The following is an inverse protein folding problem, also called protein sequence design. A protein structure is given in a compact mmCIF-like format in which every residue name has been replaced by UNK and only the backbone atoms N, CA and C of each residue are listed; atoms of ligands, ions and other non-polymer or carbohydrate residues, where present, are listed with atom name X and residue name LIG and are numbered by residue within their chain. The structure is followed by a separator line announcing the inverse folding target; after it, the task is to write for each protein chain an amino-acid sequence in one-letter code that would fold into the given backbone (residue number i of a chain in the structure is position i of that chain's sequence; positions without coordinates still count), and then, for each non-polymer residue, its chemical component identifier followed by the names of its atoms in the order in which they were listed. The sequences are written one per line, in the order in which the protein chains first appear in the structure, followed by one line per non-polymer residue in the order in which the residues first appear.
data_IF_342007077864
#
_entry.id   IF_342007077864
#
_cell.length_a   1.000
_cell.length_b   1.000
_cell.length_c   1.000
_cell.angle_alpha   90.00
_cell.angle_beta   90.00
_cell.angle_gamma   90.00
#
_symmetry.space_group_name_H-M   'P 1'
#
loop_
_entity.id
_entity.type
_entity.pdbx_description
1 polymer ?
#
# COMPACT_ATOMS: atom_id res chain seq x y z
N UNK A 1 -4.58 4.92 -1.66
CA UNK A 1 -3.84 5.69 -0.21
C UNK A 1 -2.61 6.17 -0.65
N UNK A 2 -2.25 7.62 -0.30
CA UNK A 2 -0.61 7.72 0.18
C UNK A 2 -0.78 8.78 0.60
N UNK A 3 0.55 9.24 1.41
CA UNK A 3 0.86 10.61 2.22
C UNK A 3 1.85 11.71 1.51
N UNK A 4 2.34 13.02 1.72
CA UNK A 4 2.70 13.70 0.88
C UNK A 4 3.48 15.00 2.11
N UNK A 5 5.07 15.40 2.23
CA UNK A 5 5.44 16.45 3.22
C UNK A 5 4.60 17.69 2.67
N UNK A 6 4.21 18.40 3.34
CA UNK A 6 4.27 19.78 2.77
C UNK A 6 5.36 20.30 4.17
N UNK A 7 6.23 21.40 3.40
CA UNK A 7 6.90 22.56 4.61
C UNK A 7 6.10 23.67 4.79
N UNK A 8 6.67 23.83 5.69
CA UNK A 8 5.79 25.07 6.90
C UNK A 8 6.81 25.75 7.22
N UNK A 9 5.89 26.89 7.03
CA UNK A 9 7.66 27.81 7.52
C UNK A 9 7.22 28.16 9.30
N UNK A 10 8.02 27.87 10.31
CA UNK A 10 7.95 27.85 11.69
C UNK A 10 7.31 28.54 12.49
N UNK A 11 7.78 30.45 11.95
CA UNK A 11 7.85 31.62 12.30
C UNK A 11 6.27 32.09 12.31
N UNK A 12 5.31 31.46 11.23
CA UNK A 12 4.48 31.53 11.37
C UNK A 12 3.54 30.12 11.91
N UNK A 13 3.57 28.89 12.16
CA UNK A 13 3.14 27.36 12.23
C UNK A 13 4.09 26.74 13.51
N UNK A 14 3.80 27.40 14.58
CA UNK A 14 5.14 26.88 15.70
C UNK A 14 4.47 25.37 16.26
N UNK A 15 3.60 25.38 15.51
CA UNK A 15 3.09 24.08 16.39
C UNK A 15 3.56 22.74 15.21
N UNK A 16 3.66 22.81 13.96
CA UNK A 16 3.61 22.33 12.64
C UNK A 16 5.47 21.60 13.18
N UNK A 17 6.26 21.20 13.82
CA UNK A 17 7.90 20.74 14.26
C UNK A 17 7.65 19.30 13.48
N UNK A 18 8.49 19.40 12.35
CA UNK A 18 8.86 18.47 12.11
C UNK A 18 10.72 18.28 12.56
N UNK A 19 11.79 18.99 12.16
CA UNK A 19 13.13 19.00 13.00
C UNK A 19 13.22 20.04 13.38
N UNK A 20 14.04 20.31 14.16
CA UNK A 20 14.88 21.18 15.08
C UNK A 20 14.58 23.05 14.27
N UNK A 21 15.08 22.85 13.13
CA UNK A 21 14.87 23.88 12.82
C UNK A 21 13.56 24.13 11.05
N UNK A 22 13.22 23.46 11.36
CA UNK A 22 11.76 22.86 10.00
C UNK A 22 10.48 22.34 10.51
N UNK A 23 9.44 23.34 10.22
CA UNK A 23 8.02 22.81 9.79
C UNK A 23 7.83 21.97 8.60
N UNK A 24 7.03 21.16 9.20
CA UNK A 24 6.17 20.65 7.97
C UNK A 24 4.74 20.00 8.33
N UNK A 25 3.55 19.64 7.85
CA UNK A 25 2.64 18.60 8.01
C UNK A 25 2.76 17.53 7.23
N UNK A 26 2.02 16.56 7.62
CA UNK A 26 1.73 15.44 6.56
C UNK A 26 0.43 15.22 6.34
N UNK A 27 0.10 15.30 4.65
CA UNK A 27 -1.00 15.11 4.16
C UNK A 27 -1.46 13.86 3.75
N UNK A 28 -2.31 12.81 4.96
CA UNK A 28 -2.61 11.70 4.18
C UNK A 28 -3.28 11.90 3.46
N UNK A 29 -3.62 11.15 2.36
CA UNK A 29 -5.08 11.05 1.39
C UNK A 29 -5.21 9.93 0.75
N UNK A 30 -6.67 9.90 1.03
CA UNK A 30 -7.30 8.84 0.12
C UNK A 30 -7.86 9.42 -1.31
N UNK A 31 -7.53 9.03 -2.70
CA UNK A 31 -7.80 9.00 -3.39
C UNK A 31 -8.93 8.39 -3.82
N UNK A 32 -10.02 8.97 -4.76
CA UNK A 32 -10.88 7.90 -5.38
C UNK A 32 -10.61 7.89 -6.84
N UNK A 33 -10.37 6.55 -7.50
CA UNK A 33 -9.96 6.05 -8.70
C UNK A 33 -10.55 7.22 -9.81
N UNK A 34 -12.07 6.86 -9.41
CA UNK A 34 -13.38 7.53 -10.58
C UNK A 34 -13.29 8.81 -11.32
N UNK A 35 -12.40 9.40 -10.31
CA UNK A 35 -12.73 10.56 -10.23
C UNK A 35 -11.04 12.05 -10.07
N UNK A 36 -10.34 11.16 -9.73
CA UNK A 36 -9.11 11.78 -8.95
C UNK A 36 -9.34 12.54 -8.22
N UNK A 37 -10.53 12.71 -7.55
CA UNK A 37 -10.86 13.48 -6.28
C UNK A 37 -10.65 12.84 -4.62
N UNK A 38 -10.10 13.22 -4.08
CA UNK A 38 -9.82 13.22 -2.40
C UNK A 38 -10.91 13.33 -1.71
N UNK A 39 -11.52 11.86 -1.86
CA UNK A 39 -12.28 11.25 -0.20
C UNK A 39 -12.17 11.47 0.60
N UNK A 40 -11.00 11.31 1.42
CA UNK A 40 -10.35 11.51 2.70
C UNK A 40 -9.39 12.25 2.68
N UNK A 41 -9.20 12.84 3.56
CA UNK A 41 -7.91 13.62 3.46
C UNK A 41 -7.56 14.10 5.03
N UNK A 42 -6.48 13.58 5.99
CA UNK A 42 -5.99 13.81 6.86
C UNK A 42 -4.99 14.58 7.49
N UNK A 43 -4.88 15.25 8.35
CA UNK A 43 -3.19 16.62 8.09
C UNK A 43 -2.82 16.59 9.53
N UNK A 44 -1.47 15.25 9.66
CA UNK A 44 -0.48 15.26 10.78
C UNK A 44 0.71 16.08 10.87
N UNK A 45 1.03 16.20 11.94
CA UNK A 45 2.58 16.57 12.01
C UNK A 45 3.44 15.98 11.12
N UNK A 46 4.13 16.03 10.65
CA UNK A 46 5.64 15.24 9.93
C UNK A 46 5.93 13.90 10.26
N UNK A 47 5.68 13.58 11.35
CA UNK A 47 6.50 12.35 12.20
C UNK A 47 5.98 11.48 12.12
N UNK A 48 3.85 11.91 11.97
CA UNK A 48 3.27 10.47 11.94
C UNK A 48 3.34 9.45 11.07
N UNK A 49 3.47 8.12 11.27
CA UNK A 49 3.62 7.07 10.35
C UNK A 49 2.22 6.99 9.66
N UNK A 50 2.34 6.84 8.49
CA UNK A 50 1.37 6.53 7.57
C UNK A 50 0.44 5.01 8.26
N UNK A 51 0.74 3.95 8.90
CA UNK A 51 -0.10 3.49 9.14
C UNK A 51 -0.90 3.10 10.37
N UNK A 52 -0.43 4.64 11.15
CA UNK A 52 -1.35 4.65 13.01
C UNK A 52 -2.39 5.26 11.71
N UNK A 53 -2.35 6.33 11.12
CA UNK A 53 -3.30 6.96 10.03
C UNK A 53 -4.01 5.56 9.55
N UNK A 54 -4.19 5.23 8.68
CA UNK A 54 -4.56 4.32 7.78
C UNK A 54 -5.63 3.39 8.66
N UNK A 55 -5.08 2.89 10.12
CA UNK A 55 -5.88 1.99 11.27
C UNK A 55 -7.40 3.34 11.79
N UNK A 56 -6.99 4.36 11.46
CA UNK A 56 -8.43 5.30 11.78
C UNK A 56 -9.32 5.57 10.66
N UNK A 57 -9.17 5.14 9.38
CA UNK A 57 -10.06 4.88 8.50
C UNK A 57 -10.90 3.90 8.45
N UNK A 58 -12.39 3.98 8.40
CA UNK A 58 -13.22 2.89 7.96
C UNK A 58 -13.53 2.64 6.39
N UNK A 59 -13.69 1.66 5.88
CA UNK A 59 -14.08 1.70 4.50
C UNK A 59 -15.25 0.84 4.47
N UNK A 60 -16.00 0.82 3.25
CA UNK A 60 -16.88 -0.12 3.38
C UNK A 60 -16.43 -1.26 2.39
N UNK A 61 -17.54 -2.24 2.55
CA UNK A 61 -17.06 -3.74 2.35
C UNK A 61 -17.08 -3.89 0.40
N UNK A 62 -16.31 -4.18 0.00
CA UNK A 62 -16.43 -4.20 -1.65
C UNK A 62 -15.09 -3.50 -1.99
N UNK A 63 -14.48 -2.53 -1.12
CA UNK A 63 -13.36 -1.79 -1.41
C UNK A 63 -12.20 -2.39 -1.96
N UNK A 64 -11.45 -1.53 -2.60
CA UNK A 64 -10.13 -1.67 -3.39
C UNK A 64 -9.54 -0.66 -2.88
N UNK A 65 -8.21 -0.93 -1.80
CA UNK A 65 -6.96 0.01 -1.29
C UNK A 65 -6.13 -0.52 -2.10
N UNK A 66 -5.59 0.50 -2.89
CA UNK A 66 -3.80 0.35 -3.64
C UNK A 66 -3.10 1.32 -2.52
N UNK A 67 -2.34 1.05 -2.23
CA UNK A 67 -1.45 1.75 -0.92
C UNK A 67 -0.12 1.61 -1.12
N UNK A 68 0.67 2.58 -0.74
CA UNK A 68 2.16 2.18 -0.53
C UNK A 68 2.78 1.91 0.28
N UNK A 69 3.87 0.84 0.32
CA UNK A 69 4.75 -0.11 1.21
C UNK A 69 5.20 0.34 2.69
N UNK A 70 4.84 1.70 3.04
CA UNK A 70 4.89 2.53 3.83
C UNK A 70 3.56 1.95 4.66
N UNK A 71 2.39 1.87 4.32
CA UNK A 71 1.30 1.38 4.84
C UNK A 71 0.76 0.29 5.52
N UNK A 72 1.73 -0.50 4.86
CA UNK A 72 2.01 -2.49 5.05
C UNK A 72 2.12 -2.46 6.28
N UNK A 73 1.30 -2.84 6.99
CA UNK A 73 0.65 -3.04 8.86
C UNK A 73 -0.26 -4.57 8.76
N UNK A 74 0.25 -5.55 8.90
CA UNK A 74 -0.45 -7.05 8.61
C UNK A 74 -2.03 -6.99 9.83
N UNK A 75 -1.85 -6.00 10.79
CA UNK A 75 -3.16 -6.19 12.01
C UNK A 75 -4.38 -5.26 11.27
N UNK A 76 -3.42 -4.21 10.50
CA UNK A 76 -4.44 -3.51 9.72
C UNK A 76 -4.71 -4.01 8.05
N UNK A 77 -4.34 -5.01 7.51
CA UNK A 77 -4.57 -5.77 6.55
C UNK A 77 -5.70 -6.77 6.62
N UNK A 78 -5.36 -7.19 8.33
CA UNK A 78 -6.33 -8.58 8.46
C UNK A 78 -7.93 -7.56 8.91
N UNK A 79 -7.60 -6.01 9.47
CA UNK A 79 -8.96 -5.66 9.67
C UNK A 79 -9.59 -5.22 8.40
N UNK A 80 -8.89 -5.40 7.56
CA UNK A 80 -9.37 -4.79 5.81
C UNK A 80 -10.12 -5.80 5.33
N UNK A 81 -9.02 -7.32 5.57
CA UNK A 81 -9.81 -8.67 4.73
C UNK A 81 -10.94 -8.75 5.77
N UNK A 82 -11.34 -8.74 6.93
CA UNK A 82 -11.98 -9.31 7.85
C UNK A 82 -13.77 -8.03 7.81
N UNK A 83 -13.54 -6.65 7.70
CA UNK A 83 -13.95 -5.75 6.61
C UNK A 83 -14.76 -6.24 5.36
N UNK A 84 -14.58 -7.03 4.48
CA UNK A 84 -14.55 -7.42 3.51
C UNK A 84 -13.75 -6.44 2.24
N UNK A 85 -12.98 -6.17 2.80
CA UNK A 85 -12.15 -4.66 1.72
C UNK A 85 -10.86 -5.63 1.05
N UNK A 86 -10.88 -5.25 -0.20
CA UNK A 86 -9.41 -5.59 -0.76
C UNK A 86 -8.39 -5.08 -1.18
N UNK A 87 -7.20 -5.70 -0.76
CA UNK A 87 -5.66 -4.57 -0.83
C UNK A 87 -4.69 -4.75 -2.13
N UNK A 88 -4.04 -3.77 -2.23
CA UNK A 88 -2.80 -4.32 -3.52
C UNK A 88 -1.89 -3.29 -2.59
N UNK A 89 -0.65 -3.60 -2.16
CA UNK A 89 0.31 -3.45 -2.17
C UNK A 89 1.94 -4.11 -2.36
N UNK A 90 2.76 -3.29 -2.17
CA UNK A 90 4.84 -4.11 -2.43
C UNK A 90 4.74 -4.77 -1.31
N UNK A 91 5.41 -5.63 -0.88
CA UNK A 91 6.26 -6.44 -0.08
C UNK A 91 7.03 -5.42 0.41
N UNK A 92 7.69 -5.73 2.05
CA UNK A 92 8.67 -5.21 2.66
C UNK A 92 9.74 -6.04 1.83
N UNK A 93 11.44 -5.44 1.92
CA UNK A 93 11.93 -6.15 1.41
C UNK A 93 12.60 -6.97 2.96
N UNK A 94 12.10 -6.83 4.28
CA UNK A 94 12.80 -7.39 5.11
C UNK A 94 11.03 -8.63 5.33
N UNK A 95 10.19 -8.68 4.71
CA UNK A 95 9.22 -9.75 4.63
C UNK A 95 9.55 -11.34 5.01
N UNK A 96 9.51 -12.14 5.99
CA UNK A 96 9.49 -13.26 6.48
C UNK A 96 8.41 -13.94 5.98
N UNK A 97 8.38 -15.09 5.06
CA UNK A 97 7.02 -15.71 5.04
C UNK A 97 7.28 -17.20 4.35
N UNK A 98 6.64 -17.75 4.24
CA UNK A 98 6.44 -19.41 3.76
C UNK A 98 5.93 -19.18 2.39
N UNK A 99 6.38 -19.93 1.53
CA UNK A 99 5.38 -20.18 0.21
C UNK A 99 4.61 -21.69 0.45
N UNK A 100 2.96 -21.43 0.44
CA UNK A 100 2.51 -22.67 0.54
C UNK A 100 2.52 -22.87 -0.61
N UNK A 101 2.17 -22.24 -2.14
CA UNK A 101 1.52 -22.67 -3.17
C UNK A 101 2.35 -21.98 -4.52
N UNK A 102 2.45 -22.36 -4.84
CA UNK A 102 3.19 -21.56 -6.67
C UNK A 102 1.59 -22.32 -7.60
N UNK A 103 1.66 -20.79 -8.16
CA UNK A 103 0.69 -21.47 -9.46
C UNK A 103 1.81 -21.10 -10.65
N UNK A 104 1.92 -22.23 -11.40
CA UNK A 104 3.11 -22.29 -12.67
C UNK A 104 2.17 -22.58 -13.55
N UNK A 105 1.98 -20.95 -14.71
CA UNK A 105 1.13 -21.14 -16.00
C UNK A 105 2.22 -20.45 -17.19
N UNK A 106 2.16 -21.19 -17.99
CA UNK A 106 2.68 -20.50 -19.56
C UNK A 106 1.83 -19.15 -19.50
N UNK A 107 0.77 -18.69 -19.53
CA UNK A 107 -0.09 -17.82 -19.85
C UNK A 107 0.13 -16.69 -18.65
N UNK A 108 0.80 -16.90 -17.59
CA UNK A 108 1.50 -16.26 -16.55
C UNK A 108 2.95 -15.31 -17.22
N UNK A 109 3.53 -15.42 -18.32
CA UNK A 109 4.55 -15.03 -18.82
C UNK A 109 4.41 -13.86 -19.43
N UNK A 110 3.03 -13.75 -19.83
CA UNK A 110 2.53 -12.61 -20.60
C UNK A 110 2.42 -11.51 -19.76
N UNK A 111 2.98 -10.30 -20.30
CA UNK A 111 3.02 -8.92 -19.33
C UNK A 111 4.31 -8.81 -17.94
N UNK A 112 5.11 -9.61 -18.16
CA UNK A 112 6.31 -9.76 -17.58
C UNK A 112 5.74 -10.53 -15.88
N UNK A 113 5.07 -11.06 -15.42
CA UNK A 113 4.25 -11.86 -14.45
C UNK A 113 5.48 -13.19 -14.17
N UNK A 114 6.08 -13.39 -13.49
CA UNK A 114 7.31 -14.43 -13.39
C UNK A 114 7.14 -15.01 -12.21
N UNK A 115 5.92 -14.92 -11.23
CA UNK A 115 5.10 -16.00 -10.71
C UNK A 115 3.73 -15.38 -9.72
N UNK A 116 3.06 -16.17 -9.49
CA UNK A 116 1.65 -15.96 -8.29
C UNK A 116 1.80 -17.22 -7.44
N UNK A 117 2.05 -16.46 -6.38
CA UNK A 117 2.29 -17.67 -5.16
C UNK A 117 0.80 -17.45 -4.16
N UNK A 118 0.83 -18.55 -3.10
CA UNK A 118 0.32 -18.35 -1.76
C UNK A 118 1.16 -18.51 -0.86
N UNK A 119 0.93 -17.35 0.20
CA UNK A 119 2.21 -17.12 1.21
C UNK A 119 1.51 -17.41 2.22
N UNK A 120 2.31 -17.63 3.36
CA UNK A 120 1.89 -17.81 4.75
C UNK A 120 2.87 -16.96 5.46
N UNK A 121 2.65 -15.39 5.82
CA UNK A 121 3.48 -14.62 6.67
C UNK A 121 3.87 -15.55 8.33
N UNK A 122 5.29 -15.38 7.88
CA UNK A 122 6.18 -16.03 9.10
C UNK A 122 6.09 -14.82 10.18
N UNK A 123 5.53 -14.64 11.09
CA UNK A 123 5.30 -13.21 12.30
C UNK A 123 5.47 -13.45 13.79
N UNK A 124 5.50 -12.68 14.87
CA UNK A 124 5.39 -12.67 15.98
C UNK A 124 3.85 -13.01 16.50
N UNK A 125 3.69 -13.80 17.08
CA UNK A 125 2.03 -14.27 17.86
C UNK A 125 1.35 -12.97 17.93
N UNK A 126 2.11 -12.49 18.36
CA UNK A 126 1.44 -11.02 18.77
C UNK A 126 1.01 -9.96 18.08
N UNK A 127 1.23 -10.44 16.26
CA UNK A 127 0.54 -9.66 15.27
C UNK A 127 -0.88 -10.62 15.05
N UNK A 128 -0.78 -11.46 15.65
CA UNK A 128 -2.21 -11.77 15.12
C UNK A 128 -2.50 -12.06 13.43
N UNK A 129 -0.99 -12.48 13.01
CA UNK A 129 -0.78 -12.94 11.69
C UNK A 129 -0.40 -14.41 11.19
N UNK A 130 -0.13 -15.34 11.97
CA UNK A 130 0.26 -16.94 12.08
C UNK A 130 -0.50 -17.24 11.54
N UNK A 131 -0.28 -17.69 10.04
CA UNK A 131 -1.04 -18.64 9.68
C UNK A 131 -1.95 -18.18 8.41
N UNK A 132 -1.50 -16.44 8.68
CA UNK A 132 -3.15 -15.94 7.38
C UNK A 132 -2.35 -16.09 5.94
N UNK A 133 -3.17 -16.79 5.20
CA UNK A 133 -2.64 -16.67 3.72
C UNK A 133 -2.57 -15.75 2.66
N UNK A 134 -1.39 -15.17 1.86
CA UNK A 134 -1.79 -13.80 1.32
C UNK A 134 -1.26 -14.51 0.03
N UNK A 135 -2.01 -13.78 -1.00
CA UNK A 135 -1.18 -13.91 -2.44
C UNK A 135 0.07 -12.81 -2.60
N UNK A 136 1.05 -13.48 -3.00
CA UNK A 136 2.23 -12.39 -3.69
C UNK A 136 1.92 -12.55 -5.62
N UNK A 137 2.22 -11.76 -5.80
CA UNK A 137 2.44 -11.33 -7.53
C UNK A 137 3.93 -11.67 -7.75
N UNK A 138 4.54 -12.03 -8.23
CA UNK A 138 5.92 -11.20 -9.10
C UNK A 138 5.85 -11.08 -10.12
N UNK A 139 5.91 -9.73 -10.71
CA UNK A 139 6.44 -9.08 -11.84
C UNK A 139 8.13 -8.55 -12.14
N UNK A 140 8.38 -8.82 -13.42
CA UNK A 140 9.66 -8.41 -14.02
C UNK A 140 9.05 -7.02 -15.19
N UNK A 141 9.68 -6.15 -14.27
CA UNK A 141 9.80 -4.49 -15.14
C UNK A 141 11.02 -5.06 -15.50
N UNK A 142 10.68 -4.96 -17.15
CA UNK A 142 12.13 -5.59 -18.35
C UNK A 142 12.92 -4.53 -18.28
N UNK A 143 11.93 -2.75 -18.27
CA UNK A 143 13.20 -2.01 -18.71
C UNK A 143 13.69 -0.85 -17.76
N UNK A 144 13.45 -1.94 -16.00
CA UNK A 144 14.52 -1.33 -15.25
C UNK A 144 15.33 -2.48 -14.62
N UNK A 145 14.46 -3.35 -15.24
CA UNK A 145 15.30 -4.91 -14.84
C UNK A 145 15.29 -4.98 -13.20
N UNK A 146 13.95 -5.19 -12.97
CA UNK A 146 13.88 -5.20 -11.47
C UNK A 146 12.27 -5.85 -11.20
N UNK A 147 12.28 -6.62 -10.39
CA UNK A 147 10.90 -7.52 -9.77
C UNK A 147 10.07 -6.85 -8.79
N UNK A 148 9.20 -6.47 -9.09
CA UNK A 148 7.87 -6.21 -7.84
C UNK A 148 7.38 -6.85 -7.83
N UNK A 149 7.26 -7.04 -6.10
CA UNK A 149 6.61 -8.05 -5.28
C UNK A 149 4.96 -7.49 -5.05
N UNK A 150 3.84 -7.93 -5.55
CA UNK A 150 2.71 -7.00 -4.92
C UNK A 150 1.84 -8.39 -4.06
N UNK A 151 1.35 -7.80 -2.93
CA UNK A 151 1.03 -8.25 -2.25
C UNK A 151 -1.25 -8.01 -2.37
N UNK A 152 -1.45 -8.90 -2.55
CA UNK A 152 -2.96 -8.65 -1.84
C UNK A 152 -3.97 -9.89 -1.04
N UNK A 153 -5.26 -9.62 -0.76
CA UNK A 153 -6.07 -11.00 -0.05
C UNK A 153 -7.11 -11.25 -0.77
N UNK A 154 -7.19 -10.59 -2.50
CA UNK A 154 -8.23 -10.99 -3.32
C UNK A 154 -6.98 -12.48 -4.43
N UNK A 155 -7.98 -13.47 -4.37
CA UNK A 155 -6.85 -14.86 -4.77
C UNK A 155 -7.88 -14.93 -6.43
N UNK A 156 -8.83 -14.28 -6.52
CA UNK A 156 -9.57 -14.55 -7.80
C UNK A 156 -9.23 -13.42 -9.09
N UNK A 157 -9.01 -12.84 -8.95
CA UNK A 157 -8.36 -12.04 -9.57
C UNK A 157 -6.97 -11.86 -10.88
N UNK A 158 -7.10 -11.74 -12.23
CA UNK A 158 -5.67 -12.24 -12.99
C UNK A 158 -4.69 -11.73 -12.45
N UNK A 159 -3.21 -12.45 -12.25
CA UNK A 159 -2.02 -11.60 -11.49
C UNK A 159 -1.96 -10.02 -12.74
N UNK A 160 -2.12 -10.11 -13.91
CA UNK A 160 -1.98 -9.03 -14.60
C UNK A 160 -2.93 -8.05 -13.82
N UNK A 161 -3.89 -8.11 -13.55
CA UNK A 161 -4.65 -6.85 -13.05
C UNK A 161 -4.55 -6.45 -11.71
N UNK A 162 -3.92 -7.65 -10.56
CA UNK A 162 -3.17 -6.86 -9.50
C UNK A 162 -1.91 -6.04 -9.70
N UNK A 163 -0.73 -6.41 -10.76
CA UNK A 163 0.02 -5.51 -11.38
C UNK A 163 -0.58 -4.10 -12.01
N UNK A 164 -1.49 -4.42 -12.33
CA UNK A 164 -2.26 -2.90 -12.83
C UNK A 164 -2.95 -2.18 -12.13
N UNK A 165 -3.98 -2.34 -10.91
CA UNK A 165 -4.33 -1.48 -10.21
C UNK A 165 -3.02 -0.93 -9.14
N UNK A 166 -1.91 -1.83 -8.86
CA UNK A 166 -0.28 -0.99 -8.41
C UNK A 166 0.09 -0.19 -9.21
N UNK A 167 -0.26 0.02 -10.48
CA UNK A 167 0.05 1.21 -11.35
C UNK A 167 -0.84 2.50 -11.37
N UNK A 168 -1.86 1.99 -10.76
CA UNK A 168 -2.98 3.37 -10.61
C UNK A 168 -2.48 4.12 -9.53
N UNK A 169 -1.79 3.68 -8.78
CA UNK A 169 -0.97 4.39 -7.34
C UNK A 169 -0.02 5.53 -7.68
N UNK A 170 0.06 5.57 -9.03
CA UNK A 170 0.77 6.40 -9.62
C UNK A 170 -0.09 8.01 -9.49
N UNK A 171 -1.36 7.93 -10.12
CA UNK A 171 -2.20 8.89 -9.94
C UNK A 171 -2.44 9.99 -8.75
N UNK A 172 -1.73 9.34 -7.66
CA UNK A 172 -1.79 10.39 -6.19
C UNK A 172 -0.63 10.92 -6.07
N UNK A 173 0.53 10.42 -6.73
CA UNK A 173 1.35 11.00 -7.06
C UNK A 173 1.39 12.45 -7.71
N UNK A 174 0.63 11.92 -8.87
CA UNK A 174 0.46 13.60 -9.77
C UNK A 174 -0.65 14.08 -9.25
N UNK A 175 -1.52 14.10 -8.18
CA UNK A 175 -2.29 14.81 -7.69
C UNK A 175 -1.19 15.41 -6.93
N UNK A 176 -0.41 14.95 -6.08
CA UNK A 176 -0.04 16.07 -4.97
C UNK A 176 1.21 16.41 -5.67
N UNK A 177 1.76 16.01 -7.17
CA UNK A 177 2.69 16.87 -8.07
C UNK A 177 2.03 18.82 -8.44
N UNK A 178 0.70 18.30 -7.91
CA UNK A 178 0.01 19.48 -8.48
C UNK A 178 -0.48 20.61 -7.53
N UNK A 179 -0.74 19.74 -6.28
CA UNK A 179 -1.00 20.79 -5.16
C UNK A 179 0.27 21.41 -4.48
N UNK A 180 1.65 21.29 -5.26
CA UNK A 180 2.76 21.70 -4.28
C UNK A 180 2.89 22.60 -5.25
#
# INVERSE_FOLDING_TARGET
MDATIIPLCLSVFDWAKFRSTKGAVKLHTVLDYDGCMPSFVHITDGKQHESKVAKTISFPPGCVLVVDRGYVDYAWMNILDSTGCFFVTRSKSNMKYTVIKTTKSEALMEGGIIEDQTIELIGSPNIGNAGKKIRQVRVLDSTKNVVYEFLTNNFSWKPKTVASLYKERWEIETFFKHLK
#
